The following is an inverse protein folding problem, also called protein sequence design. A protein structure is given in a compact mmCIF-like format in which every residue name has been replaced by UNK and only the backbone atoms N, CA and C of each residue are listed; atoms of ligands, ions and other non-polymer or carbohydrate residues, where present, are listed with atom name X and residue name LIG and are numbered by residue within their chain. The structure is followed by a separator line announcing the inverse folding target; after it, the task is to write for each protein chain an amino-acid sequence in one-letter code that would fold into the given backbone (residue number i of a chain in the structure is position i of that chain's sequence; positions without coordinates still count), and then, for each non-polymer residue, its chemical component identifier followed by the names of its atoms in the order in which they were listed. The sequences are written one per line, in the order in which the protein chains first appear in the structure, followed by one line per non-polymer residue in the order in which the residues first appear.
data_IF_818819937788
#
_entry.id   IF_818819937788
#
_cell.length_a   1.000
_cell.length_b   1.000
_cell.length_c   1.000
_cell.angle_alpha   90.00
_cell.angle_beta   90.00
_cell.angle_gamma   90.00
#
_symmetry.space_group_name_H-M   'P 1'
#
loop_
_entity.id
_entity.type
_entity.pdbx_description
1 polymer ?
#
# COMPACT_ATOMS: atom_id res chain seq x y z
N UNK A 1 27.70 38.45 55.90
CA UNK A 1 27.37 39.23 54.33
C UNK A 1 26.95 38.09 53.42
N UNK A 2 25.58 38.14 53.48
CA UNK A 2 24.73 37.38 52.99
C UNK A 2 24.23 37.29 51.83
N UNK A 3 24.82 36.19 51.17
CA UNK A 3 23.62 35.57 49.71
C UNK A 3 23.83 36.18 48.39
N UNK A 4 24.57 35.84 47.68
CA UNK A 4 24.25 36.59 45.82
C UNK A 4 23.38 35.30 45.25
N UNK A 5 22.58 36.56 44.89
CA UNK A 5 21.20 35.81 44.29
C UNK A 5 21.52 36.38 43.03
N UNK A 6 20.62 35.12 42.09
CA UNK A 6 20.09 34.99 40.85
C UNK A 6 20.37 35.48 39.72
N UNK A 7 20.55 35.09 38.54
CA UNK A 7 19.47 34.45 37.56
C UNK A 7 19.94 34.20 36.13
N UNK A 8 20.11 32.95 36.12
CA UNK A 8 20.58 32.21 34.52
C UNK A 8 19.08 32.31 33.57
N UNK A 9 19.41 33.10 32.88
CA UNK A 9 17.65 33.22 31.65
C UNK A 9 17.95 32.14 31.24
N UNK A 10 16.88 31.09 31.56
CA UNK A 10 16.09 29.66 30.96
C UNK A 10 15.23 30.05 29.42
N UNK A 11 16.33 29.69 28.68
CA UNK A 11 16.05 29.51 27.22
C UNK A 11 14.97 28.80 27.07
N UNK A 12 13.19 29.09 27.01
CA UNK A 12 12.94 28.37 26.43
C UNK A 12 12.21 28.13 25.14
N UNK A 13 13.20 26.65 25.11
CA UNK A 13 12.77 26.08 24.09
C UNK A 13 11.55 24.84 23.82
N UNK A 14 10.92 24.93 23.29
CA UNK A 14 9.36 24.31 23.44
C UNK A 14 8.88 24.65 22.58
N UNK A 15 9.12 24.80 20.90
CA UNK A 15 8.41 24.78 19.91
C UNK A 15 9.03 24.56 18.77
N UNK A 16 9.61 23.49 18.70
CA UNK A 16 11.06 23.28 17.47
C UNK A 16 10.87 21.68 17.17
N UNK A 17 10.21 20.37 18.35
CA UNK A 17 10.65 19.21 18.60
C UNK A 17 9.34 18.29 17.97
N UNK A 18 8.18 19.02 17.93
CA UNK A 18 6.75 18.31 17.41
C UNK A 18 6.39 18.87 15.93
N UNK A 19 7.62 19.56 15.67
CA UNK A 19 7.29 20.09 14.13
C UNK A 19 8.14 18.94 13.55
N UNK A 20 9.16 19.01 13.97
CA UNK A 20 10.56 17.96 13.27
C UNK A 20 9.62 16.54 13.10
N UNK A 21 9.15 15.75 14.43
CA UNK A 21 8.82 14.54 14.36
C UNK A 21 7.72 14.43 13.74
N UNK A 22 6.46 15.24 13.32
CA UNK A 22 5.55 15.45 12.31
C UNK A 22 5.95 14.65 10.53
N UNK A 23 7.04 15.19 10.22
CA UNK A 23 7.70 14.56 9.11
C UNK A 23 8.67 13.51 8.82
N UNK A 24 8.65 13.20 9.83
CA UNK A 24 9.56 11.62 10.20
C UNK A 24 8.79 10.65 10.43
N UNK A 25 7.84 10.33 10.11
CA UNK A 25 6.86 9.44 10.31
C UNK A 25 6.63 8.33 8.94
N UNK A 26 6.79 6.97 8.58
CA UNK A 26 6.69 6.30 8.07
C UNK A 26 5.38 5.92 7.77
N UNK A 27 4.51 5.59 6.48
CA UNK A 27 3.45 5.37 6.56
C UNK A 27 2.33 4.99 7.50
N UNK A 28 2.87 3.48 7.97
CA UNK A 28 2.47 2.75 9.28
C UNK A 28 2.22 3.62 10.42
N UNK A 29 3.61 4.28 10.93
CA UNK A 29 3.18 5.03 11.92
C UNK A 29 1.83 6.35 11.69
N UNK A 30 1.74 6.01 10.61
CA UNK A 30 0.48 7.56 10.53
C UNK A 30 -0.82 6.21 10.29
N UNK A 31 -0.81 5.39 9.68
CA UNK A 31 -1.76 4.44 9.77
C UNK A 31 -2.32 4.57 11.46
N UNK A 32 -1.24 4.28 12.23
CA UNK A 32 -1.31 3.66 13.70
C UNK A 32 -1.96 4.63 14.36
N UNK A 33 -1.49 5.79 14.23
CA UNK A 33 -2.09 7.70 14.69
C UNK A 33 -2.93 7.34 14.56
N UNK A 34 -3.71 7.55 13.05
CA UNK A 34 -5.26 7.38 12.46
C UNK A 34 -6.43 5.97 12.88
N UNK A 35 -6.02 5.04 13.44
CA UNK A 35 -6.42 4.18 14.16
C UNK A 35 -6.72 4.19 15.57
N UNK A 36 -5.81 5.14 16.06
CA UNK A 36 -6.01 5.46 17.62
C UNK A 36 -6.86 7.03 17.37
N UNK A 37 -6.88 7.83 16.41
CA UNK A 37 -7.77 9.04 16.61
C UNK A 37 -9.16 8.99 16.42
N UNK A 38 -10.18 9.00 17.12
CA UNK A 38 -11.48 9.06 16.87
C UNK A 38 -12.10 10.05 16.11
N UNK A 39 -11.56 9.63 14.45
CA UNK A 39 -11.74 10.68 13.37
C UNK A 39 -13.04 10.24 12.98
N UNK A 40 -14.30 10.78 13.13
CA UNK A 40 -15.72 10.44 12.37
C UNK A 40 -15.48 10.31 10.88
N UNK A 41 -14.56 9.76 10.31
CA UNK A 41 -14.41 10.44 8.49
C UNK A 41 -13.78 8.90 7.92
N UNK A 42 -14.13 8.90 6.42
CA UNK A 42 -13.47 7.60 5.33
C UNK A 42 -11.88 7.40 5.63
N UNK A 43 -11.18 6.92 6.16
CA UNK A 43 -10.31 6.47 6.60
C UNK A 43 -9.47 5.81 5.61
N UNK A 44 -8.37 5.32 5.88
CA UNK A 44 -7.54 4.29 4.62
C UNK A 44 -8.14 3.18 4.40
N UNK A 45 -8.52 2.31 5.05
CA UNK A 45 -9.42 1.05 5.59
C UNK A 45 -10.62 1.11 4.96
N UNK A 46 -11.64 2.24 5.17
CA UNK A 46 -12.85 2.07 5.17
C UNK A 46 -12.74 2.79 3.68
N UNK A 47 -12.04 3.42 3.29
CA UNK A 47 -12.25 3.90 1.42
C UNK A 47 -12.04 2.73 0.83
N UNK A 48 -12.15 1.63 0.69
CA UNK A 48 -11.93 0.50 0.07
C UNK A 48 -13.20 -0.16 -0.48
N UNK A 49 -12.70 -0.22 -1.95
CA UNK A 49 -13.80 -0.43 -2.44
C UNK A 49 -14.67 -2.32 -1.80
N UNK A 50 -16.07 -2.16 -2.28
CA UNK A 50 -16.66 -3.26 -2.22
C UNK A 50 -16.41 -4.12 -3.29
N UNK A 51 -17.23 -5.43 -2.95
CA UNK A 51 -16.36 -6.54 -3.83
C UNK A 51 -17.13 -5.92 -5.26
N UNK A 52 -16.82 -6.85 -6.32
CA UNK A 52 -17.73 -6.10 -7.84
C UNK A 52 -18.65 -6.79 -7.89
N UNK A 53 -20.00 -6.02 -8.24
CA UNK A 53 -21.38 -6.37 -8.38
C UNK A 53 -21.53 -7.46 -10.12
N UNK A 54 -20.68 -7.28 -10.61
CA UNK A 54 -20.78 -7.90 -12.02
C UNK A 54 -19.76 -9.07 -12.26
N UNK A 55 -20.31 -10.30 -12.90
CA UNK A 55 -19.39 -11.73 -13.38
C UNK A 55 -18.06 -10.68 -13.86
N UNK A 56 -17.21 -11.81 -13.22
CA UNK A 56 -15.56 -11.87 -13.85
C UNK A 56 -15.86 -12.32 -15.14
N UNK A 57 -15.17 -10.94 -16.06
CA UNK A 57 -14.35 -11.72 -17.76
C UNK A 57 -13.28 -12.22 -17.91
N UNK A 58 -13.08 -13.35 -18.65
CA UNK A 58 -12.04 -14.17 -18.83
C UNK A 58 -11.01 -13.63 -20.05
N UNK A 59 -9.68 -12.63 -19.59
CA UNK A 59 -9.26 -12.79 -20.70
C UNK A 59 -7.96 -12.90 -20.90
N UNK A 60 -7.44 -12.93 -22.17
CA UNK A 60 -5.97 -13.56 -21.82
C UNK A 60 -4.97 -12.62 -21.61
N UNK A 61 -4.04 -13.38 -20.86
CA UNK A 61 -2.85 -12.38 -20.30
C UNK A 61 -1.77 -11.80 -21.04
N UNK A 62 -1.70 -12.51 -22.65
CA UNK A 62 -0.93 -12.23 -23.77
C UNK A 62 -1.38 -11.01 -24.48
N UNK A 63 -2.89 -11.24 -24.91
CA UNK A 63 -3.39 -10.27 -25.99
C UNK A 63 -4.62 -9.75 -25.37
N UNK A 64 -4.88 -9.75 -24.03
CA UNK A 64 -6.20 -9.16 -23.92
C UNK A 64 -7.31 -9.15 -24.44
N UNK A 65 -7.22 -10.03 -25.30
CA UNK A 65 -8.97 -10.87 -25.91
C UNK A 65 -9.44 -11.78 -24.86
N UNK A 66 -11.30 -12.05 -25.10
CA UNK A 66 -11.71 -13.33 -24.41
C UNK A 66 -10.79 -14.51 -24.54
N UNK A 67 -10.65 -14.95 -23.55
CA UNK A 67 -9.89 -16.45 -23.51
C UNK A 67 -10.81 -17.46 -22.99
N UNK A 68 -11.03 -18.47 -23.90
CA UNK A 68 -11.81 -19.93 -23.10
C UNK A 68 -10.90 -20.41 -22.33
N UNK A 69 -9.30 -20.71 -23.01
CA UNK A 69 -8.42 -21.26 -22.05
C UNK A 69 -7.98 -21.23 -21.24
N UNK A 70 -7.46 -21.96 -20.48
CA UNK A 70 -6.61 -22.16 -19.04
C UNK A 70 -5.40 -22.78 -19.46
N UNK A 71 -4.05 -21.87 -18.90
CA UNK A 71 -2.82 -22.80 -18.76
C UNK A 71 -2.97 -24.14 -17.31
N UNK A 72 -2.82 -25.02 -17.74
CA UNK A 72 -2.82 -25.83 -16.79
C UNK A 72 -1.51 -26.41 -15.37
N UNK A 73 -0.35 -25.21 -15.68
CA UNK A 73 0.72 -25.12 -14.77
C UNK A 73 0.40 -23.95 -14.02
N UNK A 74 -0.32 -22.73 -14.62
CA UNK A 74 -0.53 -21.67 -13.30
C UNK A 74 -1.77 -21.15 -13.65
N UNK A 75 -2.73 -21.29 -14.10
CA UNK A 75 -4.23 -21.17 -14.41
C UNK A 75 -4.52 -20.01 -15.26
N UNK A 76 -3.24 -19.64 -16.00
CA UNK A 76 -3.40 -18.28 -16.54
C UNK A 76 -4.12 -18.03 -17.94
N UNK A 77 -4.90 -17.25 -18.15
CA UNK A 77 -5.69 -17.54 -19.02
C UNK A 77 -5.19 -17.54 -20.11
N UNK A 78 -5.19 -17.87 -21.98
CA UNK A 78 -5.21 -17.47 -22.94
C UNK A 78 -5.87 -17.49 -24.02
N UNK A 79 -5.96 -16.99 -25.19
CA UNK A 79 -6.80 -16.81 -26.44
C UNK A 79 -6.66 -18.07 -27.47
N UNK A 80 -4.95 -17.90 -27.76
CA UNK A 80 -4.47 -18.91 -29.01
C UNK A 80 -3.71 -19.94 -28.49
N UNK A 81 -2.76 -20.71 -29.44
CA UNK A 81 -1.65 -21.30 -29.25
C UNK A 81 -0.59 -20.86 -29.71
N UNK A 82 -0.69 -19.47 -30.21
CA UNK A 82 0.42 -18.47 -30.60
C UNK A 82 0.70 -18.15 -28.45
N UNK A 83 -0.40 -17.52 -28.43
CA UNK A 83 -0.59 -16.64 -27.01
C UNK A 83 -0.22 -18.21 -26.02
N UNK A 84 -0.29 -19.47 -26.25
CA UNK A 84 0.08 -20.23 -25.39
C UNK A 84 1.39 -20.33 -25.48
N UNK A 85 2.38 -20.46 -26.17
CA UNK A 85 3.71 -20.45 -26.79
C UNK A 85 4.44 -19.00 -26.23
N UNK A 86 3.84 -17.87 -26.44
CA UNK A 86 4.62 -16.52 -25.57
C UNK A 86 4.21 -16.58 -23.89
N UNK A 87 3.10 -17.20 -24.10
CA UNK A 87 2.68 -17.28 -22.06
C UNK A 87 3.59 -18.40 -21.77
N UNK A 88 4.27 -19.37 -22.00
CA UNK A 88 5.36 -20.83 -21.65
C UNK A 88 6.45 -20.13 -21.66
N UNK A 89 6.89 -19.13 -22.01
CA UNK A 89 8.19 -18.49 -22.70
C UNK A 89 8.23 -17.18 -21.59
N UNK A 90 7.50 -17.06 -21.22
CA UNK A 90 7.66 -15.20 -20.46
C UNK A 90 7.15 -15.22 -19.43
N UNK A 91 5.58 -16.05 -19.89
CA UNK A 91 4.68 -15.44 -18.53
C UNK A 91 4.26 -16.86 -17.56
N UNK A 92 4.67 -17.89 -17.78
CA UNK A 92 4.34 -19.23 -17.01
C UNK A 92 4.79 -18.93 -15.81
N UNK A 93 4.35 -18.76 -14.84
CA UNK A 93 4.50 -19.13 -13.29
C UNK A 93 5.03 -20.23 -12.58
N UNK A 94 5.13 -21.12 -13.68
CA UNK A 94 5.79 -22.44 -13.70
C UNK A 94 7.07 -22.91 -12.08
N UNK A 95 7.95 -21.57 -12.08
CA UNK A 95 8.97 -21.45 -11.35
C UNK A 95 9.19 -20.65 -10.52
N UNK A 96 8.08 -20.02 -10.16
CA UNK A 96 7.75 -19.32 -9.28
C UNK A 96 7.20 -19.69 -7.93
N UNK A 97 8.25 -19.93 -7.20
CA UNK A 97 7.25 -20.21 -5.60
C UNK A 97 7.05 -18.97 -5.17
#
# INVERSE_FOLDING_TARGET
MVEKKTSGKKKKKTRGDHFKLRFRKNFQALLEEQNLSVAEGPNYLTACAGPPARPQRPFCAVCGFPSPYTCVSCGARYCTVRCLGTHQETRCLKWTV
#
